data_IF_119508008519
#
_entry.id   IF_119508008519
#
_cell.length_a   1.000
_cell.length_b   1.000
_cell.length_c   1.000
_cell.angle_alpha   90.00
_cell.angle_beta   90.00
_cell.angle_gamma   90.00
#
_symmetry.space_group_name_H-M   'P 1'
#
loop_
_entity.id
_entity.type
_entity.pdbx_description
1 polymer ?
#
# COMPACT_ATOMS: atom_id res chain seq x y z
N UNK A 1 -11.57 -10.04 11.03
CA UNK A 1 -11.53 -8.79 9.56
C UNK A 1 -11.17 -7.78 9.84
N UNK A 2 -9.70 -7.15 9.09
CA UNK A 2 -9.11 -6.35 9.46
C UNK A 2 -10.23 -4.86 8.88
N UNK A 3 -10.45 -4.01 9.80
CA UNK A 3 -11.64 -2.84 9.27
C UNK A 3 -11.35 -1.88 8.94
N UNK A 4 -10.41 -1.64 7.63
CA UNK A 4 -9.86 -0.05 7.11
C UNK A 4 -10.96 0.93 6.77
N UNK A 5 -12.21 0.90 7.87
CA UNK A 5 -12.53 2.14 7.85
C UNK A 5 -12.18 2.98 9.07
N UNK A 6 -11.39 1.98 10.00
CA UNK A 6 -10.49 2.63 10.39
C UNK A 6 -9.14 3.94 10.01
N UNK A 7 -8.84 3.43 8.84
CA UNK A 7 -8.00 3.88 8.18
C UNK A 7 -8.21 5.28 6.96
N UNK A 8 -9.94 5.34 7.32
CA UNK A 8 -10.76 6.50 6.26
C UNK A 8 -10.20 8.12 6.91
N UNK A 9 -10.03 8.02 8.10
CA UNK A 9 -9.88 9.28 9.07
C UNK A 9 -8.62 9.93 8.83
N UNK A 10 -7.44 9.21 8.20
CA UNK A 10 -6.27 10.02 7.81
C UNK A 10 -5.49 9.27 6.78
N UNK A 11 -5.32 9.64 5.70
CA UNK A 11 -4.26 8.34 4.87
C UNK A 11 -3.28 7.87 5.29
N UNK A 12 -3.02 6.67 5.64
CA UNK A 12 -1.70 6.44 6.24
C UNK A 12 -0.61 6.30 5.67
N UNK A 13 1.04 6.36 6.39
CA UNK A 13 2.08 6.32 5.75
C UNK A 13 2.04 5.86 3.94
N UNK A 14 2.43 6.65 3.24
CA UNK A 14 3.10 5.51 1.98
C UNK A 14 3.91 4.96 1.94
N UNK A 15 4.12 3.89 0.84
CA UNK A 15 5.49 3.34 0.85
C UNK A 15 6.87 3.67 1.49
N UNK A 16 7.31 3.13 2.45
CA UNK A 16 8.65 3.76 2.79
C UNK A 16 9.58 3.15 2.01
N UNK A 17 10.86 3.71 1.56
CA UNK A 17 11.63 3.77 0.34
C UNK A 17 12.67 2.30 0.96
N UNK A 18 12.53 1.57 1.96
CA UNK A 18 13.42 0.38 2.02
C UNK A 18 12.22 -0.69 1.38
N UNK A 19 11.15 -0.57 1.38
CA UNK A 19 9.62 -1.48 0.74
C UNK A 19 9.59 -1.08 -0.58
N UNK A 20 10.16 -0.13 -1.28
CA UNK A 20 10.04 -0.28 -2.76
C UNK A 20 10.50 -1.50 -3.39
N UNK A 21 11.42 -1.77 -3.13
CA UNK A 21 11.94 -3.24 -4.38
C UNK A 21 10.89 -4.16 -3.60
N UNK A 22 10.80 -4.83 -2.30
CA UNK A 22 9.28 -5.68 -2.02
C UNK A 22 8.09 -4.99 -2.66
N UNK A 23 7.54 -4.08 -2.59
CA UNK A 23 6.79 -3.55 -3.60
C UNK A 23 6.57 -3.60 -4.69
N UNK A 24 7.64 -3.46 -5.64
CA UNK A 24 7.73 -3.73 -7.09
C UNK A 24 8.12 -4.62 -7.27
N UNK A 25 8.41 -6.36 -6.57
CA UNK A 25 8.16 -7.38 -6.66
C UNK A 25 7.01 -8.04 -6.85
N UNK A 26 6.14 -6.88 -6.00
CA UNK A 26 4.15 -7.66 -5.87
C UNK A 26 4.06 -7.00 -6.86
N UNK A 27 4.23 -5.58 -7.22
CA UNK A 27 3.61 -5.26 -8.03
C UNK A 27 4.46 -4.95 -9.65
N UNK A 28 4.96 -5.96 -10.32
CA UNK A 28 5.99 -5.40 -11.39
C UNK A 28 5.25 -4.93 -12.70
N UNK A 29 4.58 -4.11 -12.15
CA UNK A 29 3.66 -3.60 -13.91
C UNK A 29 3.75 -2.02 -13.20
N UNK A 30 3.87 -1.83 -11.75
CA UNK A 30 4.27 0.04 -11.13
C UNK A 30 5.91 -0.10 -11.14
N UNK A 31 6.05 0.33 -12.25
CA UNK A 31 7.68 1.46 -12.20
C UNK A 31 8.30 1.79 -10.67
N UNK A 32 9.33 2.00 -10.41
CA UNK A 32 10.06 2.12 -9.17
C UNK A 32 9.86 3.59 -9.41
N UNK A 33 9.51 4.52 -10.43
CA UNK A 33 9.06 6.21 -10.71
C UNK A 33 7.92 6.14 -9.84
N UNK A 34 7.05 5.90 -10.22
CA UNK A 34 5.57 5.49 -9.99
C UNK A 34 5.49 5.10 -8.17
N UNK A 35 6.09 4.23 -8.13
CA UNK A 35 6.07 3.91 -6.59
C UNK A 35 6.50 4.69 -5.67
N UNK A 36 7.81 5.77 -6.15
CA UNK A 36 7.99 6.46 -4.82
C UNK A 36 7.06 7.76 -5.27
N UNK A 37 6.45 8.16 -5.97
CA UNK A 37 5.54 8.85 -6.28
C UNK A 37 4.24 8.97 -5.31
N UNK A 38 4.02 7.76 -4.56
CA UNK A 38 2.80 7.18 -3.76
C UNK A 38 2.92 7.77 -2.27
N UNK A 39 2.55 8.66 -1.99
CA UNK A 39 2.71 9.00 -0.62
C UNK A 39 1.58 8.64 0.35
N UNK A 40 0.75 7.89 -0.17
CA UNK A 40 -0.60 7.27 0.62
C UNK A 40 -0.97 6.22 0.64
N UNK A 41 -1.48 5.31 1.24
CA UNK A 41 -2.05 4.19 1.15
C UNK A 41 -3.49 3.78 0.45
N UNK A 42 -3.86 5.12 0.05
CA UNK A 42 -5.45 5.15 -1.06
C UNK A 42 -4.46 5.61 -2.24
N UNK A 43 -3.66 6.35 -2.85
CA UNK A 43 -2.69 6.39 -3.67
C UNK A 43 -2.35 5.05 -4.42
N UNK A 44 -1.57 4.40 -3.67
CA UNK A 44 -1.15 3.18 -3.74
C UNK A 44 -2.20 2.38 -4.23
N UNK A 45 -3.15 2.22 -3.17
CA UNK A 45 -4.58 0.81 -4.23
C UNK A 45 -5.00 1.89 -5.32
N UNK A 46 -5.34 3.04 -5.13
CA UNK A 46 -5.96 3.86 -6.85
C UNK A 46 -4.71 3.59 -8.18
N UNK A 47 -3.03 3.17 -7.71
CA UNK A 47 -2.40 3.00 -8.56
C UNK A 47 -2.44 1.33 -8.99
N UNK A 48 -2.67 0.31 -8.01
CA UNK A 48 -2.74 -0.72 -8.23
C UNK A 48 -4.16 -0.83 -8.99
N UNK A 49 -5.35 -0.73 -8.52
CA UNK A 49 -6.56 -0.60 -9.06
C UNK A 49 -6.09 -0.32 -11.07
N UNK A 50 -5.60 0.93 -11.09
CA UNK A 50 -5.92 1.30 -12.17
C UNK A 50 -4.45 0.21 -13.71
N UNK A 51 -3.26 0.49 -13.04
CA UNK A 51 -2.42 -0.76 -13.65
C UNK A 51 -3.41 -2.14 -13.67
N UNK A 52 -3.96 -2.82 -13.08
CA UNK A 52 -4.06 -4.41 -12.91
C UNK A 52 -5.91 -4.27 -13.16
N UNK A 53 -6.40 -2.85 -13.58
CA UNK A 53 -7.49 -3.33 -14.02
C UNK A 53 -8.47 -4.02 -12.86
N UNK A 54 -8.08 -3.71 -11.49
CA UNK A 54 -8.93 -4.65 -10.34
C UNK A 54 -10.02 -3.47 -9.95
N UNK A 55 -10.94 -4.23 -9.40
CA UNK A 55 -12.20 -3.42 -8.58
C UNK A 55 -11.91 -2.69 -7.17
N UNK A 56 -11.74 -1.75 -6.81
CA UNK A 56 -11.60 -0.96 -5.59
C UNK A 56 -11.30 -1.86 -4.49
N UNK A 57 -12.25 -3.00 -4.37
CA UNK A 57 -12.30 -3.69 -2.96
C UNK A 57 -10.58 -4.58 -3.33
N UNK A 58 -10.86 -5.20 -4.22
CA UNK A 58 -9.99 -5.83 -4.61
C UNK A 58 -8.37 -5.36 -4.81
N UNK A 59 -7.94 -4.71 -5.21
CA UNK A 59 -6.86 -3.57 -4.95
C UNK A 59 -6.66 -3.61 -3.73
N UNK A 60 -8.13 -2.98 -2.72
CA UNK A 60 -7.23 -2.72 -1.32
C UNK A 60 -6.94 -4.18 -0.35
N UNK A 61 -7.63 -5.03 -0.85
CA UNK A 61 -7.54 -6.45 -0.38
C UNK A 61 -6.18 -6.95 -0.63
N UNK A 62 -5.72 -6.74 -1.69
CA UNK A 62 -4.24 -7.00 -2.36
C UNK A 62 -3.02 -6.16 -1.06
N UNK A 63 -3.65 -4.97 -1.22
CA UNK A 63 -2.33 -4.18 -0.64
C UNK A 63 -2.41 -4.60 0.79
N UNK A 64 -3.78 -4.21 1.35
CA UNK A 64 -3.74 -4.97 2.67
C UNK A 64 -2.84 -6.14 3.31
N UNK A 65 -3.30 -7.53 2.34
CA UNK A 65 -2.48 -8.93 2.24
C UNK A 65 -0.96 -8.19 2.71
N UNK A 66 -1.00 -7.84 1.65
CA UNK A 66 0.91 -7.44 1.07
C UNK A 66 1.40 -6.43 2.48
N UNK A 67 0.60 -5.73 2.60
CA UNK A 67 1.02 -4.89 3.87
C UNK A 67 1.17 -5.82 5.30
N UNK A 68 0.28 -6.67 5.44
CA UNK A 68 0.00 -7.29 6.46
C UNK A 68 1.42 -8.73 6.57
N UNK A 69 1.80 -9.06 5.68
CA UNK A 69 2.93 -9.41 5.00
C UNK A 69 4.36 -9.16 5.32
N UNK A 70 4.36 -7.66 4.98
CA UNK A 70 5.49 -6.61 5.33
C UNK A 70 5.41 -5.87 6.31
N UNK A 71 5.51 -6.13 7.82
CA UNK A 71 5.11 -5.05 8.74
C UNK A 71 5.97 -4.04 8.71
N UNK A 72 7.10 -3.70 8.50
CA UNK A 72 8.19 -2.89 7.78
C UNK A 72 7.61 -2.21 6.69
N UNK A 73 7.01 -1.87 6.45
CA UNK A 73 6.33 -1.23 4.77
C UNK A 73 6.29 0.13 4.81
N UNK A 74 5.26 0.39 5.99
CA UNK A 74 5.05 1.80 6.40
C UNK A 74 5.74 2.40 7.16
N UNK A 75 5.84 3.45 7.06
CA UNK A 75 6.26 4.91 7.54
C UNK A 75 5.62 5.04 8.79
N UNK A 76 5.11 4.33 9.72
CA UNK A 76 4.67 4.66 11.21
C UNK A 76 5.22 3.76 12.20
N UNK A 77 5.63 4.94 13.13
CA UNK A 77 5.76 3.50 14.67
C UNK A 77 4.93 3.08 15.13
N UNK A 78 5.43 1.85 15.26
CA UNK A 78 4.38 0.59 16.18
C UNK A 78 4.33 1.28 17.36
N UNK A 79 3.26 2.19 18.11
CA UNK A 79 3.40 2.75 19.62
C UNK A 79 2.13 1.25 19.44
N UNK A 80 3.43 0.62 20.73
CA UNK A 80 2.96 -0.05 21.76
C UNK A 80 1.22 0.60 22.47
N UNK A 81 0.43 -0.09 22.60
CA UNK A 81 -0.76 -0.53 23.19
C UNK A 81 -1.33 -1.91 22.94
#
# INVERSE_FOLDING_TARGET
MFDLQHYQAGDGPGLALHALPMAQSRWDWLTMVEMMEIRTTSELIKKVEESYSLSHEQATRDVEFWALSHPDWATVPRSLN
#
